data_IF_079483264079
#
_entry.id   IF_079483264079
#
_cell.length_a   1.000
_cell.length_b   1.000
_cell.length_c   1.000
_cell.angle_alpha   90.00
_cell.angle_beta   90.00
_cell.angle_gamma   90.00
#
_symmetry.space_group_name_H-M   'P 1'
#
loop_
_entity.id
_entity.type
_entity.pdbx_description
1 polymer ?
#
# COMPACT_ATOMS: atom_id res chain seq x y z
N UNK A 1 30.74 -11.09 -35.02
CA UNK A 1 30.40 -10.36 -36.29
C UNK A 1 28.82 -10.65 -36.72
N UNK A 2 28.02 -9.95 -36.17
CA UNK A 2 27.70 -7.87 -36.65
C UNK A 2 26.55 -8.77 -38.23
N UNK A 3 25.59 -8.48 -38.17
CA UNK A 3 24.62 -7.22 -39.35
C UNK A 3 24.75 -7.76 -40.98
N UNK A 4 24.10 -7.42 -41.23
CA UNK A 4 22.87 -6.81 -41.76
C UNK A 4 21.48 -7.41 -42.47
N UNK A 5 20.45 -6.66 -42.19
CA UNK A 5 19.09 -6.64 -42.91
C UNK A 5 19.32 -6.11 -44.19
N UNK A 6 18.14 -6.80 -45.41
CA UNK A 6 17.17 -5.45 -45.85
C UNK A 6 16.56 -6.30 -46.65
N UNK A 7 15.29 -6.77 -46.91
CA UNK A 7 14.16 -5.17 -47.11
C UNK A 7 14.09 -5.53 -48.59
N UNK A 8 12.86 -5.54 -49.15
CA UNK A 8 12.24 -4.88 -50.47
C UNK A 8 10.36 -5.58 -50.67
N UNK A 9 9.54 -4.71 -50.65
CA UNK A 9 8.78 -4.39 -51.59
C UNK A 9 7.53 -3.41 -50.64
N UNK A 10 7.63 -1.89 -51.44
CA UNK A 10 6.40 -1.47 -52.43
C UNK A 10 5.36 -1.23 -51.84
N UNK A 11 4.99 0.04 -51.42
CA UNK A 11 4.87 1.16 -52.70
C UNK A 11 3.69 2.36 -52.13
N UNK A 12 4.33 3.66 -52.69
CA UNK A 12 3.46 5.44 -52.24
C UNK A 12 2.20 5.02 -52.93
N UNK A 13 1.97 6.03 -53.04
CA UNK A 13 1.62 7.53 -51.53
C UNK A 13 -0.04 7.94 -51.86
N UNK A 14 0.17 9.53 -51.01
CA UNK A 14 -0.44 10.63 -51.67
C UNK A 14 -0.79 11.64 -50.35
N UNK A 15 -0.09 12.83 -50.41
CA UNK A 15 -0.51 14.27 -50.64
C UNK A 15 -1.13 14.95 -49.57
N UNK A 16 0.02 15.91 -49.08
CA UNK A 16 -0.38 17.65 -49.14
C UNK A 16 -1.18 17.96 -48.57
N UNK A 17 -2.00 18.91 -47.25
CA UNK A 17 -0.33 19.79 -47.16
C UNK A 17 -0.84 21.42 -46.27
N UNK A 18 -0.22 22.34 -46.79
CA UNK A 18 -1.13 23.71 -46.33
C UNK A 18 -0.37 24.10 -44.37
N UNK A 19 0.81 24.77 -44.84
CA UNK A 19 1.09 26.16 -44.01
C UNK A 19 0.18 26.54 -43.37
N UNK A 20 0.49 27.52 -42.33
CA UNK A 20 0.19 27.93 -41.08
C UNK A 20 0.73 29.80 -41.28
N UNK A 21 -0.42 30.58 -41.67
CA UNK A 21 -0.23 31.70 -41.67
C UNK A 21 -0.81 32.46 -40.40
N UNK A 22 -0.46 33.10 -39.66
CA UNK A 22 -1.38 34.36 -38.51
C UNK A 22 -2.07 35.16 -38.97
N UNK A 23 -3.24 35.69 -38.60
CA UNK A 23 -2.94 37.03 -38.24
C UNK A 23 -4.15 37.45 -36.90
N UNK A 24 -3.99 38.75 -36.60
CA UNK A 24 -5.05 39.72 -35.73
C UNK A 24 -6.15 39.58 -34.75
N UNK A 25 -6.04 39.87 -34.05
CA UNK A 25 -7.28 40.34 -33.20
C UNK A 25 -7.99 42.00 -33.51
N UNK A 26 -9.38 41.39 -33.19
CA UNK A 26 -9.87 43.03 -32.49
C UNK A 26 -10.36 42.37 -30.97
N UNK A 27 -10.29 43.89 -29.87
CA UNK A 27 -10.26 43.98 -28.81
C UNK A 27 -12.44 44.58 -28.92
N UNK A 28 -12.83 44.54 -27.98
CA UNK A 28 -13.51 46.01 -27.12
C UNK A 28 -15.16 45.21 -26.82
N UNK A 29 -15.84 45.74 -25.65
CA UNK A 29 -16.79 46.36 -25.04
C UNK A 29 -17.86 45.34 -24.95
N UNK A 30 -18.94 45.55 -24.22
CA UNK A 30 -19.36 46.03 -23.12
C UNK A 30 -20.94 45.17 -22.74
N UNK A 31 -21.47 45.27 -20.94
CA UNK A 31 -22.73 45.52 -20.33
C UNK A 31 -23.35 44.34 -20.39
N UNK A 32 -23.73 44.16 -19.16
CA UNK A 32 -24.71 44.28 -17.80
C UNK A 32 -25.53 43.22 -17.76
N UNK A 33 -25.94 42.21 -16.50
CA UNK A 33 -27.07 42.22 -15.78
C UNK A 33 -27.70 41.58 -16.51
N UNK A 34 -28.38 40.43 -16.29
CA UNK A 34 -29.84 40.16 -15.27
C UNK A 34 -29.69 38.82 -14.57
N UNK A 35 -30.20 38.89 -13.04
CA UNK A 35 -30.61 37.75 -12.25
C UNK A 35 -31.84 38.47 -11.67
N UNK A 36 -32.80 37.58 -10.96
CA UNK A 36 -33.00 36.40 -11.09
C UNK A 36 -34.09 35.24 -11.27
N UNK A 37 -33.77 33.73 -11.10
CA UNK A 37 -35.04 32.98 -10.63
C UNK A 37 -34.77 31.84 -9.97
N UNK A 38 -34.74 32.02 -8.74
CA UNK A 38 -34.82 30.56 -7.94
C UNK A 38 -35.84 29.73 -7.95
N UNK A 39 -35.90 28.55 -8.67
CA UNK A 39 -37.14 27.50 -7.16
C UNK A 39 -35.55 26.47 -6.72
N UNK A 40 -36.01 25.89 -5.69
CA UNK A 40 -35.69 25.22 -4.85
C UNK A 40 -35.37 23.44 -5.09
N UNK A 41 -34.89 22.90 -4.98
CA UNK A 41 -34.88 21.21 -3.99
C UNK A 41 -35.72 20.52 -5.50
N UNK A 42 -35.00 18.76 -4.90
CA UNK A 42 -34.03 17.98 -3.93
C UNK A 42 -33.44 16.89 -4.97
N UNK A 43 -32.57 16.32 -5.30
CA UNK A 43 -32.07 15.17 -3.66
C UNK A 43 -30.65 15.25 -3.55
N UNK A 44 -30.18 15.59 -3.00
CA UNK A 44 -28.96 14.69 -2.33
C UNK A 44 -28.88 13.44 -2.16
N UNK A 45 -28.22 12.86 -2.22
CA UNK A 45 -27.86 11.16 -1.68
C UNK A 45 -26.14 11.12 -2.32
N UNK A 46 -25.26 12.06 -2.32
CA UNK A 46 -23.99 11.26 -1.99
C UNK A 46 -23.49 10.97 -0.65
N UNK A 47 -23.67 9.74 -0.38
CA UNK A 47 -23.23 9.16 1.01
C UNK A 47 -22.12 9.61 0.80
N UNK A 48 -21.62 10.49 1.83
CA UNK A 48 -20.63 11.24 2.10
C UNK A 48 -19.81 10.01 3.17
N UNK A 49 -19.14 9.33 2.21
CA UNK A 49 -17.91 8.49 2.63
C UNK A 49 -16.54 9.27 3.37
N UNK A 50 -17.11 10.51 3.96
CA UNK A 50 -16.35 11.48 5.01
C UNK A 50 -15.68 10.38 5.88
N UNK A 51 -13.85 10.03 6.15
CA UNK A 51 -13.77 9.50 7.47
C UNK A 51 -14.84 9.84 8.61
N UNK A 52 -14.50 8.57 9.55
CA UNK A 52 -15.12 8.69 10.81
C UNK A 52 -14.58 9.42 11.18
N UNK A 53 -15.19 10.96 11.90
CA UNK A 53 -14.79 11.98 12.58
C UNK A 53 -13.09 11.20 13.29
N UNK A 54 -11.94 11.67 13.25
CA UNK A 54 -10.75 11.36 13.81
C UNK A 54 -10.49 11.97 15.20
N UNK A 55 -11.42 11.93 15.96
CA UNK A 55 -11.58 12.08 17.65
C UNK A 55 -11.24 10.96 17.96
N UNK A 56 -11.30 9.98 17.59
CA UNK A 56 -11.13 8.43 18.55
C UNK A 56 -9.56 8.02 18.09
N UNK A 57 -8.40 8.50 17.58
CA UNK A 57 -7.18 8.21 17.19
C UNK A 57 -6.50 9.45 18.25
N UNK A 58 -6.87 10.27 19.54
CA UNK A 58 -6.44 10.71 20.23
C UNK A 58 -5.43 10.13 21.00
N UNK A 59 -4.29 9.82 20.65
CA UNK A 59 -2.76 9.67 21.74
C UNK A 59 -1.54 9.71 20.52
N UNK A 60 -1.40 9.02 19.22
CA UNK A 60 -0.41 8.47 18.84
C UNK A 60 -0.17 9.27 16.99
N UNK A 61 1.21 10.34 17.30
CA UNK A 61 1.51 10.80 15.91
C UNK A 61 1.44 10.30 14.74
N UNK A 62 0.51 9.94 14.31
CA UNK A 62 0.66 9.46 12.87
C UNK A 62 0.84 10.64 12.02
N UNK A 63 1.94 10.41 10.99
CA UNK A 63 2.79 11.41 10.34
C UNK A 63 2.08 11.95 9.21
N UNK A 64 0.81 11.05 8.72
CA UNK A 64 0.11 11.18 7.84
C UNK A 64 -1.18 9.82 7.57
N UNK A 65 -2.22 10.22 7.37
CA UNK A 65 -3.11 9.04 7.06
C UNK A 65 -3.88 8.67 5.55
N UNK A 66 -3.54 8.25 5.16
CA UNK A 66 -4.06 8.04 3.33
C UNK A 66 -5.21 6.98 3.09
N UNK A 67 -6.27 7.99 2.38
CA UNK A 67 -7.51 6.72 2.23
C UNK A 67 -7.93 6.57 0.41
N UNK A 68 -7.27 7.12 -0.05
CA UNK A 68 -7.44 7.33 -1.37
C UNK A 68 -6.91 6.42 -2.32
N UNK A 69 -5.11 6.40 -1.89
CA UNK A 69 -4.24 5.41 -2.52
C UNK A 69 -2.71 4.71 -1.63
N UNK A 70 -2.36 4.20 -2.38
CA UNK A 70 -0.79 3.77 -1.58
C UNK A 70 0.06 5.12 -2.31
N UNK A 71 0.96 5.66 -0.78
CA UNK A 71 1.54 6.83 -1.54
C UNK A 71 2.93 6.49 -1.93
N UNK A 72 3.18 5.25 -2.00
CA UNK A 72 4.57 4.70 -2.54
C UNK A 72 4.29 3.16 -2.46
N UNK A 73 5.82 2.45 -3.48
CA UNK A 73 5.48 0.84 -3.37
C UNK A 73 5.43 0.74 -1.95
N UNK A 74 4.57 -0.42 -1.44
CA UNK A 74 4.92 -0.75 -0.01
C UNK A 74 4.94 -2.50 -0.37
N UNK A 75 6.22 -2.86 1.15
CA UNK A 75 6.55 -4.37 1.00
C UNK A 75 5.91 -5.04 2.34
N UNK A 76 5.35 -5.97 2.26
CA UNK A 76 4.51 -6.70 3.92
C UNK A 76 5.25 -8.06 3.51
N UNK A 77 6.35 -8.56 4.84
CA UNK A 77 6.85 -9.44 4.75
C UNK A 77 6.21 -10.84 5.92
N UNK A 78 5.42 -12.16 5.09
CA UNK A 78 4.93 -12.77 6.07
C UNK A 78 5.95 -14.05 6.29
N UNK A 79 6.11 -14.55 7.38
CA UNK A 79 6.30 -15.22 7.67
C UNK A 79 6.29 -17.25 7.54
N UNK A 80 4.16 -16.77 7.74
CA UNK A 80 3.34 -17.53 7.01
C UNK A 80 2.94 -18.30 5.78
N UNK A 81 3.50 -18.01 4.69
CA UNK A 81 3.26 -18.58 3.59
C UNK A 81 2.59 -17.77 2.70
N UNK A 82 2.15 -17.90 1.39
CA UNK A 82 1.57 -17.22 0.33
C UNK A 82 0.20 -16.44 0.27
N UNK A 83 -0.77 -17.28 1.75
CA UNK A 83 -2.02 -16.44 2.19
C UNK A 83 -1.72 -15.84 3.67
N UNK A 84 -2.16 -14.77 3.38
CA UNK A 84 -1.68 -13.87 4.11
C UNK A 84 -3.17 -14.14 5.68
N UNK A 85 -2.37 -14.36 6.83
CA UNK A 85 -3.20 -15.15 7.72
C UNK A 85 -2.84 -14.37 9.18
N UNK A 86 -3.76 -13.25 9.54
CA UNK A 86 -3.49 -12.72 10.67
C UNK A 86 -4.28 -13.20 11.81
N UNK A 87 -3.30 -13.18 13.05
CA UNK A 87 -3.68 -14.03 14.68
C UNK A 87 -3.68 -13.50 15.32
N UNK A 88 -4.78 -13.77 16.49
CA UNK A 88 -4.02 -12.49 17.73
C UNK A 88 -3.20 -12.89 18.13
N UNK A 89 -2.73 -12.10 18.78
CA UNK A 89 -1.18 -11.47 19.17
C UNK A 89 -0.95 -12.34 20.55
N UNK A 90 -2.27 -12.64 21.70
CA UNK A 90 -2.45 -12.97 22.66
C UNK A 90 -2.55 -14.96 22.32
N UNK A 91 -2.41 -15.22 21.21
CA UNK A 91 -2.79 -16.49 20.79
C UNK A 91 -1.43 -16.86 20.61
N UNK A 92 -0.30 -16.16 20.99
CA UNK A 92 1.13 -16.97 20.64
C UNK A 92 1.39 -17.47 21.75
N UNK A 93 1.93 -18.37 21.51
CA UNK A 93 2.78 -19.77 23.00
C UNK A 93 3.55 -18.46 23.35
N UNK A 94 3.93 -18.57 25.01
CA UNK A 94 4.38 -17.64 26.28
C UNK A 94 6.43 -17.79 25.60
N UNK A 95 6.52 -18.83 24.91
CA UNK A 95 8.08 -19.18 24.66
C UNK A 95 8.34 -18.23 23.41
N UNK A 96 7.39 -17.82 22.63
CA UNK A 96 7.44 -16.76 21.46
C UNK A 96 7.19 -15.58 21.80
N UNK A 97 6.70 -15.30 22.85
CA UNK A 97 7.00 -13.88 23.50
C UNK A 97 8.10 -13.29 23.70
N UNK A 98 9.03 -12.81 23.06
CA UNK A 98 9.82 -12.23 23.47
C UNK A 98 11.55 -12.87 22.66
N UNK A 99 11.17 -13.98 21.75
CA UNK A 99 12.06 -14.98 21.03
C UNK A 99 12.20 -13.79 19.81
N UNK A 100 12.91 -13.04 19.37
CA UNK A 100 12.57 -12.48 17.87
C UNK A 100 11.35 -13.51 16.68
N UNK A 101 11.54 -14.59 16.79
CA UNK A 101 11.07 -15.59 16.00
C UNK A 101 9.44 -15.69 15.52
N UNK A 102 8.47 -14.72 16.63
CA UNK A 102 7.13 -14.02 16.16
C UNK A 102 6.79 -12.89 15.88
N UNK A 103 8.35 -12.01 16.34
CA UNK A 103 8.23 -10.38 16.30
C UNK A 103 7.19 -10.05 14.88
N UNK A 104 7.49 -11.19 13.98
CA UNK A 104 6.34 -10.77 12.38
C UNK A 104 5.28 -10.24 12.99
N UNK A 105 5.00 -8.87 12.06
CA UNK A 105 3.84 -8.41 12.16
C UNK A 105 2.56 -8.81 11.15
N UNK A 106 2.40 -9.81 11.25
CA UNK A 106 1.41 -11.13 10.97
C UNK A 106 0.17 -10.99 12.13
N UNK A 107 0.10 -10.77 13.60
CA UNK A 107 -0.31 -10.41 14.43
C UNK A 107 -1.47 -9.30 14.64
N UNK A 108 -2.17 -9.33 15.18
CA UNK A 108 -2.99 -8.09 15.47
C UNK A 108 -3.71 -8.41 16.94
N UNK A 109 -4.25 -6.96 17.58
CA UNK A 109 -4.62 -7.27 19.13
C UNK A 109 -6.27 -7.40 18.65
N UNK A 110 -6.44 -8.83 19.25
CA UNK A 110 -8.33 -8.86 19.49
C UNK A 110 -8.71 -8.29 20.78
N UNK A 111 -9.67 -7.89 20.53
CA UNK A 111 -10.02 -6.87 22.01
C UNK A 111 -11.26 -8.20 22.74
N UNK A 112 -11.56 -7.96 23.47
CA UNK A 112 -12.66 -8.62 24.42
C UNK A 112 -14.11 -9.49 23.32
N UNK A 113 -14.18 -8.35 22.83
CA UNK A 113 -15.65 -8.52 21.44
C UNK A 113 -15.11 -9.56 20.50
N UNK A 114 -13.63 -9.83 20.75
CA UNK A 114 -13.51 -11.03 19.58
C UNK A 114 -12.80 -10.01 18.07
N UNK A 115 -13.23 -9.35 18.00
CA UNK A 115 -12.46 -7.85 16.82
C UNK A 115 -11.22 -7.47 16.31
N UNK A 116 -10.35 -7.55 16.15
CA UNK A 116 -9.68 -6.33 15.41
C UNK A 116 -10.18 -4.87 15.60
N UNK A 117 -10.14 -4.11 16.50
CA UNK A 117 -10.57 -2.23 16.24
C UNK A 117 -9.40 -1.68 15.80
N UNK A 118 -9.71 -0.64 15.04
CA UNK A 118 -8.43 -0.15 14.28
C UNK A 118 -8.46 1.33 15.76
N UNK A 119 -8.96 1.27 16.45
CA UNK A 119 -9.03 2.39 17.82
C UNK A 119 -8.79 1.67 19.34
N UNK A 120 -8.51 0.50 18.88
CA UNK A 120 -7.71 -0.55 20.62
C UNK A 120 -6.85 0.90 20.65
N UNK A 121 -7.26 1.47 21.85
CA UNK A 121 -5.63 2.09 22.80
C UNK A 121 -4.78 1.39 23.35
N UNK A 122 -4.84 0.32 23.38
CA UNK A 122 -3.78 -0.88 24.31
C UNK A 122 -2.78 -1.08 23.19
N UNK A 123 -3.03 -0.79 21.63
CA UNK A 123 -1.92 -1.06 20.96
C UNK A 123 -1.89 -0.01 19.92
N UNK A 124 -0.74 0.29 19.61
CA UNK A 124 -0.21 1.79 18.79
C UNK A 124 -1.27 1.42 17.69
N UNK A 125 -1.24 0.62 16.85
CA UNK A 125 -1.80 0.51 15.56
C UNK A 125 -2.26 -1.23 15.20
N UNK A 126 -3.46 -1.28 15.17
CA UNK A 126 -3.96 -2.37 14.95
C UNK A 126 -4.21 -3.15 13.66
N UNK A 127 -2.89 -3.25 12.84
CA UNK A 127 -3.19 -3.39 11.53
C UNK A 127 -2.01 -4.12 10.69
N UNK A 128 -2.09 -3.99 9.37
CA UNK A 128 -0.61 -4.64 8.86
C UNK A 128 0.22 -4.04 8.61
N UNK A 129 1.53 -4.69 9.05
CA UNK A 129 2.26 -3.55 9.03
C UNK A 129 2.82 -3.84 7.30
N UNK A 130 3.46 -2.92 6.94
CA UNK A 130 4.38 -2.17 5.59
C UNK A 130 5.51 -1.27 5.66
N UNK A 131 6.34 -1.83 4.52
CA UNK A 131 7.46 -1.00 4.58
C UNK A 131 7.73 -0.44 3.28
N UNK A 132 8.09 0.70 3.13
CA UNK A 132 8.95 1.17 1.48
C UNK A 132 9.63 0.14 1.06
N UNK A 133 10.63 0.49 -0.32
CA UNK A 133 11.89 -0.38 -0.70
C UNK A 133 13.18 0.23 0.39
N UNK A 134 13.63 0.91 1.38
CA UNK A 134 14.36 1.34 2.01
C UNK A 134 15.68 0.60 2.56
N UNK A 135 16.98 1.00 2.47
CA UNK A 135 17.96 0.10 3.22
C UNK A 135 17.47 0.02 4.71
N UNK A 136 16.85 0.35 5.38
CA UNK A 136 16.36 0.12 6.78
C UNK A 136 15.30 -1.16 6.55
N UNK A 137 14.30 -0.77 6.18
CA UNK A 137 13.39 -1.68 5.98
C UNK A 137 13.70 -2.76 4.91
N UNK A 138 14.83 -2.98 4.02
CA UNK A 138 15.03 -4.25 3.67
C UNK A 138 16.35 -5.02 4.83
N UNK A 139 16.78 -4.38 5.37
CA UNK A 139 17.50 -4.69 6.73
C UNK A 139 16.86 -5.36 7.77
N UNK A 140 15.64 -4.84 8.15
CA UNK A 140 14.69 -5.28 8.65
C UNK A 140 14.24 -6.52 8.27
N UNK A 141 13.64 -6.32 7.21
CA UNK A 141 13.17 -7.56 6.46
C UNK A 141 14.13 -9.15 6.30
N UNK A 142 15.34 -8.62 6.21
CA UNK A 142 16.68 -9.63 6.07
C UNK A 142 16.69 -10.21 7.76
N UNK A 143 17.07 -9.78 8.81
CA UNK A 143 16.92 -10.24 9.89
C UNK A 143 16.02 -11.04 10.20
N UNK A 144 14.36 -10.35 10.20
CA UNK A 144 13.23 -11.22 10.06
C UNK A 144 13.66 -13.03 9.24
N UNK A 145 13.95 -12.53 8.33
CA UNK A 145 14.88 -13.86 7.25
C UNK A 145 15.59 -15.06 7.77
N UNK A 146 16.63 -14.25 8.50
CA UNK A 146 17.83 -14.70 8.86
C UNK A 146 17.30 -16.03 10.26
N UNK A 147 16.31 -14.89 11.25
CA UNK A 147 15.75 -15.68 12.18
C UNK A 147 14.97 -17.37 11.73
N UNK A 148 14.13 -16.91 11.02
CA UNK A 148 12.93 -17.84 10.16
C UNK A 148 14.48 -19.13 9.84
N UNK A 149 15.36 -18.75 8.98
CA UNK A 149 16.44 -20.04 8.48
C UNK A 149 17.06 -20.42 10.16
N UNK A 150 17.70 -19.87 11.00
CA UNK A 150 17.95 -20.11 12.22
C UNK A 150 17.14 -20.84 12.65
N UNK A 151 16.08 -20.99 12.74
CA UNK A 151 14.30 -22.08 13.08
C UNK A 151 14.75 -23.26 12.71
N UNK A 152 14.27 -23.43 11.22
CA UNK A 152 14.91 -24.63 10.56
C UNK A 152 16.19 -25.18 10.70
N UNK A 153 17.55 -24.16 10.63
CA UNK A 153 18.45 -25.48 11.07
C UNK A 153 18.45 -25.52 12.66
N UNK A 154 17.52 -25.40 13.64
CA UNK A 154 17.15 -25.74 14.97
C UNK A 154 15.98 -27.33 14.52
N UNK A 155 15.61 -27.36 13.23
CA UNK A 155 14.90 -29.17 13.22
C UNK A 155 13.48 -28.43 13.40
N UNK A 156 13.35 -27.26 13.24
CA UNK A 156 11.23 -26.29 13.17
C UNK A 156 11.31 -26.22 12.03
N UNK A 157 9.99 -26.94 11.74
CA UNK A 157 8.77 -26.64 10.67
C UNK A 157 8.60 -25.30 10.61
N UNK A 158 9.55 -24.25 9.90
CA UNK A 158 9.03 -22.79 9.44
C UNK A 158 8.36 -22.94 8.08
N UNK A 159 7.47 -22.32 7.82
CA UNK A 159 7.20 -22.12 6.32
C UNK A 159 8.14 -21.23 5.66
N UNK A 160 8.32 -21.53 4.27
CA UNK A 160 8.45 -20.26 3.67
C UNK A 160 8.61 -19.07 3.64
N UNK A 161 9.17 -18.02 3.88
CA UNK A 161 8.27 -16.41 3.98
C UNK A 161 8.08 -15.51 2.59
N UNK A 162 7.35 -14.98 2.55
CA UNK A 162 6.66 -14.48 1.29
C UNK A 162 6.67 -13.23 1.71
N UNK A 163 7.02 -12.52 0.44
CA UNK A 163 7.02 -10.98 0.16
C UNK A 163 5.39 -10.67 -0.53
N UNK A 164 4.72 -9.94 0.51
CA UNK A 164 3.64 -8.79 -0.82
C UNK A 164 3.67 -7.97 -1.11
N UNK A 165 3.87 -7.27 -2.20
CA UNK A 165 4.12 -5.67 -2.42
C UNK A 165 3.04 -5.35 -3.47
N UNK A 166 2.67 -4.41 -2.60
CA UNK A 166 1.36 -3.23 -3.34
C UNK A 166 2.01 -1.90 -4.11
N UNK A 167 1.93 -1.48 -5.23
CA UNK A 167 2.81 -0.55 -6.12
C UNK A 167 1.95 0.94 -5.28
N UNK A 168 2.63 1.95 -5.81
CA UNK A 168 2.42 3.42 -5.63
C UNK A 168 1.12 3.57 -6.16
N UNK A 169 0.11 4.25 -6.10
CA UNK A 169 -0.87 4.88 -6.78
C UNK A 169 -2.18 3.67 -6.89
N UNK A 170 -1.89 2.42 -6.02
CA UNK A 170 -2.88 1.32 -6.10
C UNK A 170 -4.19 2.36 -5.29
N UNK A 171 -5.11 1.74 -5.57
CA UNK A 171 -6.69 2.53 -4.70
C UNK A 171 -6.36 1.77 -3.79
N UNK A 172 -6.55 2.67 -2.56
CA UNK A 172 -7.07 1.77 -1.08
C UNK A 172 -8.96 1.89 -0.96
N UNK A 173 -9.26 0.31 -0.75
CA UNK A 173 -10.47 0.28 -0.35
C UNK A 173 -11.20 0.98 0.41
N UNK A 174 -12.24 1.62 0.41
CA UNK A 174 -12.74 2.46 1.32
C UNK A 174 -13.20 1.93 3.06
N UNK A 175 -13.22 0.38 2.57
CA UNK A 175 -13.26 -0.28 4.36
C UNK A 175 -11.74 -0.42 4.98
N UNK A 176 -11.18 0.23 4.28
CA UNK A 176 -9.22 0.44 4.68
C UNK A 176 -8.62 1.55 4.52
N UNK A 177 -7.40 1.54 5.31
CA UNK A 177 -6.73 2.97 5.27
C UNK A 177 -5.33 3.09 5.48
N UNK A 178 -4.67 3.82 5.15
CA UNK A 178 -3.21 3.70 5.59
C UNK A 178 -2.71 4.75 6.18
N UNK A 179 -1.76 4.26 7.57
CA UNK A 179 -1.42 5.29 8.34
C UNK A 179 0.00 5.25 8.16
N UNK A 180 0.57 6.12 7.99
CA UNK A 180 2.01 6.11 7.93
C UNK A 180 2.78 6.97 9.21
N UNK A 181 3.47 6.40 9.77
CA UNK A 181 4.49 6.53 11.13
C UNK A 181 5.64 7.24 11.02
N UNK A 182 7.11 7.48 12.35
CA UNK A 182 8.05 7.59 12.13
C UNK A 182 8.46 6.24 11.53
N UNK A 183 9.57 6.39 11.02
CA UNK A 183 10.55 5.31 10.74
C UNK A 183 10.39 4.56 9.54
N UNK A 184 9.44 4.64 8.66
CA UNK A 184 9.35 4.71 7.20
C UNK A 184 8.22 3.26 7.42
N UNK A 185 7.86 3.15 8.90
CA UNK A 185 6.14 2.42 9.23
C UNK A 185 4.78 2.85 8.23
N UNK A 186 4.62 1.46 7.99
CA UNK A 186 3.25 1.55 7.29
C UNK A 186 2.20 1.28 7.58
N UNK A 187 1.22 1.75 8.64
CA UNK A 187 0.02 0.17 8.84
C UNK A 187 -0.92 0.53 8.42
N UNK A 188 -1.75 -0.36 7.12
CA UNK A 188 -3.05 -0.73 6.99
C UNK A 188 -3.86 -1.39 7.31
N UNK A 189 -4.76 -0.61 7.99
CA UNK A 189 -5.71 -0.74 9.15
C UNK A 189 -7.38 -1.09 8.48
N UNK A 190 -8.11 -1.59 8.97
CA UNK A 190 -9.76 -1.67 8.94
C UNK A 190 -10.61 -0.04 9.22
N UNK A 191 -11.08 -0.22 8.50
CA UNK A 191 -11.83 1.18 8.77
C UNK A 191 -13.06 1.12 10.54
N UNK A 192 -13.37 -0.12 10.44
CA UNK A 192 -13.98 -0.63 11.16
C UNK A 192 -13.80 -1.65 12.12
N UNK A 193 -14.22 -2.15 13.22
CA UNK A 193 -14.12 -3.26 13.60
C UNK A 193 -14.41 -4.63 13.16
N UNK A 194 -13.18 -5.75 12.71
CA UNK A 194 -13.94 -6.99 12.24
C UNK A 194 -12.93 -8.28 12.96
N UNK A 195 -13.69 -9.38 12.86
CA UNK A 195 -13.35 -10.73 13.22
C UNK A 195 -11.86 -10.70 12.41
N UNK A 196 -10.71 -11.39 13.13
CA UNK A 196 -9.33 -11.55 12.26
C UNK A 196 -9.67 -12.85 10.97
N UNK A 197 -10.64 -13.42 11.19
CA UNK A 197 -10.92 -14.28 9.48
C UNK A 197 -10.93 -13.23 8.49
N UNK A 198 -12.34 -12.10 8.57
CA UNK A 198 -12.68 -11.27 7.97
C UNK A 198 -11.49 -10.23 7.14
N UNK A 199 -11.10 -9.71 8.06
CA UNK A 199 -9.98 -9.36 7.97
C UNK A 199 -8.73 -10.08 6.88
N UNK A 200 -8.56 -10.83 7.32
CA UNK A 200 -7.69 -11.67 6.42
C UNK A 200 -8.35 -12.17 5.23
N UNK A 201 -9.32 -12.51 5.19
CA UNK A 201 -9.52 -12.53 3.94
C UNK A 201 -10.24 -11.21 2.82
N UNK A 202 -10.63 -10.13 3.62
CA UNK A 202 -10.36 -9.02 2.42
C UNK A 202 -8.57 -8.51 2.26
N UNK A 203 -8.16 -8.22 2.96
CA UNK A 203 -6.34 -8.49 2.85
C UNK A 203 -5.71 -9.43 1.59
N UNK A 204 -6.35 -10.56 2.11
CA UNK A 204 -5.96 -11.47 0.79
C UNK A 204 -6.62 -11.10 -0.79
N UNK A 205 -7.79 -10.76 -0.73
CA UNK A 205 -8.69 -10.86 -2.10
C UNK A 205 -8.46 -8.99 -2.24
N UNK A 206 -8.02 -8.28 -1.12
CA UNK A 206 -7.01 -6.80 -2.00
C UNK A 206 -5.44 -7.40 -2.29
N UNK A 207 -4.95 -7.92 -1.91
CA UNK A 207 -3.31 -8.46 -2.14
C UNK A 207 -3.25 -9.10 -3.60
N UNK A 208 -4.21 -10.24 -3.35
CA UNK A 208 -4.49 -10.75 -5.40
C UNK A 208 -5.29 -10.09 -6.38
N UNK A 209 -5.76 -9.35 -6.04
CA UNK A 209 -6.08 -8.00 -6.72
C UNK A 209 -5.42 -6.96 -7.36
N UNK A 210 -4.57 -6.31 -6.64
CA UNK A 210 -3.33 -5.37 -6.53
C UNK A 210 -1.95 -5.28 -6.17
N UNK A 211 -1.65 -6.66 -5.73
CA UNK A 211 -0.29 -6.84 -5.66
C UNK A 211 0.35 -7.77 -6.07
N UNK A 212 1.65 -8.28 -5.78
CA UNK A 212 2.17 -9.38 -6.30
C UNK A 212 3.01 -9.64 -5.02
N UNK A 213 2.90 -11.44 -5.02
CA UNK A 213 3.51 -12.26 -4.08
C UNK A 213 4.48 -13.37 -4.32
N UNK A 214 5.30 -13.02 -3.92
CA UNK A 214 6.92 -13.96 -4.12
C UNK A 214 7.35 -14.45 -2.82
N UNK A 215 8.23 -15.56 -3.24
CA UNK A 215 8.87 -16.27 -1.72
C UNK A 215 9.99 -15.14 -1.61
N UNK A 216 10.16 -15.05 -0.37
CA UNK A 216 11.46 -14.08 0.04
C UNK A 216 12.46 -14.19 -0.75
N UNK A 217 13.16 -15.34 -1.16
CA UNK A 217 14.30 -15.58 -2.00
C UNK A 217 14.25 -14.86 -3.37
N UNK A 218 13.37 -14.69 -3.82
CA UNK A 218 13.17 -14.63 -5.41
C UNK A 218 12.56 -13.02 -4.88
N UNK A 219 12.11 -12.11 -4.02
CA UNK A 219 11.92 -10.91 -3.65
C UNK A 219 13.64 -10.26 -3.42
N UNK A 220 14.44 -10.86 -3.37
CA UNK A 220 15.72 -10.42 -2.66
C UNK A 220 16.52 -10.02 -4.08
N UNK A 221 16.47 -11.22 -4.74
CA UNK A 221 17.04 -11.03 -6.64
C UNK A 221 16.37 -10.27 -6.73
N UNK A 222 14.87 -9.80 -7.15
CA UNK A 222 14.32 -9.02 -7.68
C UNK A 222 14.87 -7.14 -7.23
N UNK A 223 14.42 -7.41 -5.91
CA UNK A 223 14.26 -5.91 -5.04
C UNK A 223 15.36 -4.96 -4.67
N UNK A 224 16.57 -6.12 -3.69
CA UNK A 224 17.67 -6.21 -2.79
C UNK A 224 18.83 -5.91 -3.93
N UNK A 225 19.21 -6.51 -4.80
CA UNK A 225 20.22 -6.44 -5.63
C UNK A 225 20.18 -5.34 -6.80
N UNK A 226 18.83 -5.23 -7.12
CA UNK A 226 18.62 -3.76 -8.53
C UNK A 226 18.38 -2.51 -7.64
N UNK A 227 18.01 -2.25 -6.79
CA UNK A 227 17.05 -1.01 -6.40
C UNK A 227 16.91 -0.37 -4.68
N UNK A 228 17.41 -0.91 -3.92
CA UNK A 228 17.65 -0.28 -2.35
C UNK A 228 18.66 0.96 -2.28
N UNK A 229 17.77 2.20 -2.92
CA UNK A 229 18.78 3.49 -3.28
C UNK A 229 18.92 4.46 -2.38
N UNK A 230 17.98 4.69 -1.20
CA UNK A 230 17.34 5.55 -0.54
C UNK A 230 17.15 5.51 0.98
N UNK A 231 17.50 6.82 1.59
CA UNK A 231 16.95 6.77 3.27
C UNK A 231 16.17 8.11 3.04
N UNK A 232 15.97 8.82 2.34
CA UNK A 232 15.35 9.59 2.12
C UNK A 232 13.59 9.89 1.73
N UNK A 233 12.64 10.08 2.59
CA UNK A 233 11.21 9.62 2.87
C UNK A 233 10.80 10.67 1.37
N UNK A 234 11.15 11.64 1.21
CA UNK A 234 10.75 12.31 -0.18
C UNK A 234 11.09 11.41 -1.38
N UNK A 235 12.35 10.68 -1.63
CA UNK A 235 12.76 9.74 -2.69
C UNK A 235 12.12 8.51 -2.70
N UNK A 236 11.63 7.72 -1.77
CA UNK A 236 10.76 6.60 -1.74
C UNK A 236 9.08 7.24 -1.79
N UNK A 237 8.73 7.85 -1.28
CA UNK A 237 7.57 8.99 -1.80
C UNK A 237 7.27 9.24 -3.19
N UNK A 238 8.17 9.54 -4.17
CA UNK A 238 8.17 9.99 -5.00
C UNK A 238 8.20 8.75 -6.25
N UNK A 239 8.75 7.21 -5.42
CA UNK A 239 9.02 6.30 -6.55
C UNK A 239 7.67 5.80 -6.46
#
# INVERSE_FOLDING_TARGET
>A
MSNRTTVLNMARPLFQGLTRRQSHLPRLHSRASAQPRRFHATATNFTSTSPPPFAALEGLPARRIYTESFPCTLHYYSSRGPKLALFDHKKLPPHDLGTGRYIHHDHVHVGDAGLVDPRDSSVRWNGLHMYPNTINSVELMGYFSDEAEECRMQGQDVPTPWMFTIPKGTPLPGHLFLVYEDLEQFHLLAREAKPVSVLSEELNHFFNSHGSKMPKGDWNIKYFLEGCKTYSEHEYMAR
#
